data_IF_121895418896
#
_entry.id   IF_121895418896
#
_cell.length_a   1.000
_cell.length_b   1.000
_cell.length_c   1.000
_cell.angle_alpha   90.00
_cell.angle_beta   90.00
_cell.angle_gamma   90.00
#
_symmetry.space_group_name_H-M   'P 1'
#
loop_
_entity.id
_entity.type
_entity.pdbx_description
1 polymer ?
#
# COMPACT_ATOMS: atom_id res chain seq x y z
N UNK A 1 5.27 -22.06 4.10
CA UNK A 1 5.89 -22.42 5.65
C UNK A 1 5.22 -23.19 6.75
N UNK A 2 3.73 -23.34 6.28
CA UNK A 2 2.73 -23.69 7.39
C UNK A 2 2.40 -25.78 6.35
N UNK A 3 2.52 -25.57 5.05
CA UNK A 3 2.05 -26.71 4.36
C UNK A 3 3.31 -27.61 4.35
N UNK A 4 4.28 -26.98 4.17
CA UNK A 4 5.86 -27.63 3.96
C UNK A 4 6.99 -27.74 5.38
N UNK A 5 6.74 -26.61 6.28
CA UNK A 5 7.62 -26.87 7.32
C UNK A 5 6.86 -27.26 8.92
N UNK A 6 5.26 -27.62 8.58
CA UNK A 6 4.28 -27.28 9.75
C UNK A 6 4.63 -26.00 10.85
N UNK A 7 5.45 -25.22 10.59
CA UNK A 7 5.49 -23.72 10.82
C UNK A 7 4.17 -23.09 10.51
N UNK A 8 3.56 -22.66 11.62
CA UNK A 8 2.48 -21.17 11.48
C UNK A 8 2.81 -20.01 11.00
N UNK A 9 2.86 -19.59 10.06
CA UNK A 9 3.75 -18.07 9.94
C UNK A 9 2.82 -16.94 11.01
N UNK A 10 4.08 -16.31 11.88
CA UNK A 10 3.78 -14.99 12.31
C UNK A 10 3.57 -14.22 11.77
N UNK A 11 2.87 -12.84 12.39
CA UNK A 11 2.93 -11.93 11.50
C UNK A 11 4.31 -10.82 11.46
N UNK A 12 5.64 -10.97 11.81
CA UNK A 12 6.87 -11.24 11.83
C UNK A 12 7.24 -11.66 10.43
N UNK A 13 6.86 -13.04 10.08
CA UNK A 13 7.45 -13.72 8.79
C UNK A 13 6.52 -13.01 7.68
N UNK A 14 5.38 -12.36 7.71
CA UNK A 14 4.47 -11.77 6.54
C UNK A 14 5.39 -10.70 6.52
N UNK A 15 5.50 -9.31 7.60
CA UNK A 15 6.39 -8.62 7.15
C UNK A 15 7.87 -8.66 6.60
N UNK A 16 8.64 -10.23 7.30
CA UNK A 16 9.66 -9.93 6.79
C UNK A 16 9.77 -10.17 5.16
N UNK A 17 8.55 -10.79 4.30
CA UNK A 17 8.39 -11.01 3.05
C UNK A 17 7.96 -9.70 2.67
N UNK A 18 7.27 -8.94 3.38
CA UNK A 18 7.29 -7.49 3.13
C UNK A 18 8.52 -6.74 2.55
N UNK A 19 9.28 -6.82 3.67
CA UNK A 19 10.81 -6.11 3.85
C UNK A 19 11.48 -6.34 2.84
N UNK A 20 11.85 -7.66 2.40
CA UNK A 20 12.97 -8.32 1.52
C UNK A 20 11.75 -7.88 -0.18
N UNK A 21 10.45 -8.03 -0.33
CA UNK A 21 9.67 -7.55 -1.71
C UNK A 21 10.48 -5.47 -1.80
N UNK A 22 9.89 -5.03 -0.60
CA UNK A 22 9.78 -3.82 -1.18
C UNK A 22 11.28 -3.08 -0.98
N UNK A 23 12.56 -3.72 -0.18
CA UNK A 23 13.78 -3.23 -0.15
C UNK A 23 14.71 -3.70 -1.80
N UNK A 24 13.51 -5.07 -2.29
CA UNK A 24 14.10 -5.09 -3.77
C UNK A 24 13.50 -4.68 -4.65
N UNK A 25 12.58 -3.10 -4.49
CA UNK A 25 12.08 -2.54 -5.37
C UNK A 25 10.46 -3.08 -6.21
N UNK A 26 10.17 -4.53 -5.86
CA UNK A 26 9.20 -5.41 -6.19
C UNK A 26 8.07 -4.58 -5.87
N UNK A 27 7.60 -3.43 -5.71
CA UNK A 27 5.70 -2.88 -5.13
C UNK A 27 4.97 -3.33 -5.68
N UNK A 28 4.51 -3.82 -6.44
CA UNK A 28 3.25 -4.16 -7.76
C UNK A 28 3.38 -5.95 -6.83
N UNK A 29 4.54 -6.45 -6.98
CA UNK A 29 4.52 -8.17 -6.14
C UNK A 29 4.04 -7.59 -4.89
N UNK A 30 4.30 -6.79 -4.22
CA UNK A 30 4.65 -6.33 -2.48
C UNK A 30 3.24 -5.99 -2.15
N UNK A 31 2.06 -5.32 -3.44
CA UNK A 31 0.94 -5.25 -3.46
C UNK A 31 -0.25 -6.85 -3.03
N UNK A 32 0.27 -7.01 -4.14
CA UNK A 32 -0.44 -9.04 -4.46
C UNK A 32 -0.02 -9.43 -3.60
N UNK A 33 0.95 -9.19 -2.69
CA UNK A 33 1.32 -10.03 -1.14
C UNK A 33 0.43 -9.64 -0.01
N UNK A 34 0.07 -8.38 -0.50
CA UNK A 34 -0.55 -7.92 0.87
C UNK A 34 -2.17 -8.02 0.91
N UNK A 35 -2.42 -7.73 -0.77
CA UNK A 35 -3.99 -8.17 -0.81
C UNK A 35 -4.29 -10.08 -0.69
N UNK A 36 -3.39 -10.78 -0.72
CA UNK A 36 -3.06 -11.89 -0.42
C UNK A 36 -2.92 -12.98 1.02
N UNK A 37 -3.09 -11.53 1.53
CA UNK A 37 -2.94 -12.21 2.76
C UNK A 37 -3.94 -12.78 3.73
N UNK A 38 -3.86 -14.42 4.59
CA UNK A 38 -4.73 -14.88 4.73
C UNK A 38 -5.40 -14.26 6.09
N UNK A 39 -5.37 -12.87 6.66
CA UNK A 39 -6.29 -12.26 7.55
C UNK A 39 -5.94 -10.69 7.45
N UNK A 40 -6.71 -9.85 7.84
CA UNK A 40 -6.86 -8.46 7.55
C UNK A 40 -5.67 -7.75 7.71
N UNK A 41 -4.73 -7.17 6.72
CA UNK A 41 -3.79 -6.12 6.92
C UNK A 41 -3.66 -5.09 8.40
N UNK A 42 -2.64 -5.57 9.06
CA UNK A 42 -2.82 -4.70 10.45
C UNK A 42 -1.62 -3.46 10.18
N UNK A 43 -2.06 -2.29 11.02
CA UNK A 43 -1.61 -0.63 11.03
C UNK A 43 -0.17 -1.18 10.25
N UNK A 44 0.21 -2.68 10.72
CA UNK A 44 2.11 -2.62 11.15
C UNK A 44 2.18 -2.76 9.31
N UNK A 45 0.98 -3.70 8.69
CA UNK A 45 1.79 -4.22 7.38
C UNK A 45 1.89 -2.59 6.15
N UNK A 46 0.14 -2.16 6.90
CA UNK A 46 0.30 -0.41 6.11
C UNK A 46 1.75 0.57 6.31
N UNK A 47 2.09 0.63 7.34
CA UNK A 47 3.25 1.42 7.63
C UNK A 47 4.35 0.98 7.08
N UNK A 48 4.84 -0.47 6.57
CA UNK A 48 5.84 -1.07 5.87
C UNK A 48 5.82 -0.81 4.50
N UNK A 49 4.50 -0.85 3.80
CA UNK A 49 4.18 -0.34 2.56
C UNK A 49 4.65 0.71 2.52
N UNK A 50 3.83 1.74 3.42
CA UNK A 50 3.95 3.84 3.51
C UNK A 50 5.54 3.27 3.56
N UNK A 51 6.42 2.56 4.09
CA UNK A 51 7.89 3.27 3.69
C UNK A 51 8.38 3.28 2.63
N UNK A 52 8.13 1.87 2.25
CA UNK A 52 8.59 1.24 0.76
C UNK A 52 8.13 2.32 -0.33
N UNK A 53 6.69 2.48 -0.54
CA UNK A 53 6.29 3.74 -0.80
C UNK A 53 6.96 5.07 -0.94
N UNK A 54 7.42 5.78 0.00
CA UNK A 54 7.84 6.88 -0.05
C UNK A 54 9.54 6.63 -0.40
N UNK A 55 10.14 5.49 -0.04
CA UNK A 55 11.88 5.10 -0.77
C UNK A 55 11.65 5.09 -2.22
N UNK A 56 10.85 4.97 -2.40
CA UNK A 56 10.95 4.48 -3.91
C UNK A 56 9.86 5.25 -4.90
N UNK A 57 9.51 6.55 -4.08
CA UNK A 57 8.69 8.13 -4.56
C UNK A 57 7.24 7.81 -5.00
N UNK A 58 7.10 6.54 -5.05
CA UNK A 58 5.49 6.26 -5.52
C UNK A 58 4.58 7.02 -4.05
N UNK A 59 4.11 8.36 -4.63
CA UNK A 59 3.17 9.33 -3.70
C UNK A 59 1.72 8.74 -3.47
N UNK A 60 1.35 8.41 -4.69
CA UNK A 60 -0.15 7.23 -5.01
C UNK A 60 -0.33 6.22 -4.11
N UNK A 61 0.80 5.01 -4.14
CA UNK A 61 0.72 4.10 -2.97
C UNK A 61 0.65 4.57 -1.65
N UNK A 62 1.90 5.52 -1.23
CA UNK A 62 1.92 6.24 -0.20
C UNK A 62 1.10 6.68 0.68
N UNK A 63 -0.25 7.58 -0.14
CA UNK A 63 -0.92 7.90 0.43
C UNK A 63 -2.07 7.26 0.96
N UNK A 64 -2.39 5.81 -0.07
CA UNK A 64 -3.61 5.07 0.60
C UNK A 64 -3.13 4.36 1.39
N UNK A 65 -2.14 4.33 1.57
CA UNK A 65 -1.27 3.16 2.73
C UNK A 65 -1.59 4.27 3.95
N UNK A 66 -1.33 5.24 4.07
CA UNK A 66 -1.45 6.34 4.92
C UNK A 66 -2.89 6.71 4.62
N UNK A 67 -3.90 6.80 4.49
CA UNK A 67 -5.94 6.31 4.19
C UNK A 67 -6.11 5.41 5.32
N UNK A 68 -5.14 4.02 4.76
CA UNK A 68 -5.86 2.73 5.81
C UNK A 68 -5.13 2.97 6.21
N UNK A 69 -3.87 3.43 7.43
CA UNK A 69 -3.30 3.29 8.29
C UNK A 69 -4.45 4.37 9.60
N UNK A 70 -4.55 5.00 9.32
CA UNK A 70 -5.95 6.36 9.62
C UNK A 70 -6.89 5.80 10.27
N UNK A 71 -7.61 5.27 8.84
CA UNK A 71 -8.72 4.64 9.49
C UNK A 71 -8.90 3.52 10.55
N UNK A 72 -7.57 2.58 10.39
CA UNK A 72 -7.74 1.36 11.52
C UNK A 72 -7.01 2.20 12.63
N UNK A 73 -6.22 3.22 12.61
CA UNK A 73 -5.72 3.92 14.32
C UNK A 73 -5.94 5.42 13.82
N UNK A 74 -7.05 6.31 14.45
CA UNK A 74 -6.96 7.58 14.37
C UNK A 74 -6.09 8.35 14.69
N UNK A 75 -5.36 7.90 15.58
CA UNK A 75 -4.30 8.23 16.67
C UNK A 75 -2.82 8.37 15.85
N UNK A 76 -2.74 7.63 14.81
CA UNK A 76 -1.60 7.71 13.88
C UNK A 76 -1.98 8.83 12.90
N UNK A 77 -2.95 9.57 12.38
CA UNK A 77 -3.08 10.79 11.87
C UNK A 77 -2.01 11.67 11.94
N UNK A 78 -1.42 12.14 10.98
CA UNK A 78 -0.70 13.08 11.02
C UNK A 78 -1.01 14.65 10.58
N UNK A 79 -1.12 15.34 11.63
CA UNK A 79 -1.84 16.54 11.76
C UNK A 79 -1.58 18.05 11.34
N UNK A 80 -1.02 18.12 9.99
CA UNK A 80 -0.41 18.72 9.20
C UNK A 80 -0.39 18.08 7.62
N UNK A 81 -0.86 16.51 7.37
CA UNK A 81 -0.54 16.47 5.82
C UNK A 81 -2.09 16.90 5.20
N UNK A 82 -1.77 17.78 4.11
CA UNK A 82 -3.17 17.73 3.27
C UNK A 82 -2.99 16.77 2.51
N UNK A 83 -4.00 15.93 2.77
CA UNK A 83 -4.22 14.49 1.45
C UNK A 83 -3.93 15.37 0.11
N UNK A 84 -3.12 14.49 -0.61
CA UNK A 84 -3.09 15.02 -2.25
C UNK A 84 -4.69 15.48 -2.50
N UNK A 85 -4.45 16.13 -3.43
CA UNK A 85 -6.36 16.61 -3.54
C UNK A 85 -6.49 15.75 -4.84
N UNK A 86 -7.71 15.60 -4.62
CA UNK A 86 -8.77 14.39 -5.19
C UNK A 86 -8.65 14.31 -6.44
N UNK A 87 -7.30 14.24 -7.52
CA UNK A 87 -7.58 13.94 -8.63
C UNK A 87 -7.60 12.12 -8.49
N UNK A 88 -7.10 11.87 -7.50
CA UNK A 88 -7.44 10.12 -7.51
C UNK A 88 -9.30 9.78 -7.55
N UNK A 89 -9.90 10.31 -6.82
CA UNK A 89 -11.38 10.23 -6.89
C UNK A 89 -12.05 10.16 -8.66
N UNK A 90 -11.70 11.34 -9.02
CA UNK A 90 -12.24 11.64 -10.24
C UNK A 90 -11.96 10.47 -11.04
N UNK A 91 -10.51 9.81 -10.82
CA UNK A 91 -10.00 8.66 -11.99
C UNK A 91 -10.44 7.33 -11.89
N UNK A 92 -10.98 7.31 -10.40
CA UNK A 92 -11.74 6.14 -9.60
C UNK A 92 -12.95 5.91 -9.85
N UNK A 93 -13.39 6.84 -10.02
CA UNK A 93 -14.95 7.08 -10.20
C UNK A 93 -15.10 7.30 -11.79
N UNK A 94 -14.31 8.04 -12.88
CA UNK A 94 -14.53 7.76 -14.05
C UNK A 94 -13.33 7.40 -14.89
N UNK A 95 -13.15 6.46 -14.98
CA UNK A 95 -12.00 5.39 -15.22
C UNK A 95 -12.07 5.97 -16.86
N UNK A 96 -12.88 6.04 -17.38
CA UNK A 96 -13.10 6.04 -18.89
C UNK A 96 -12.88 7.66 -19.47
N UNK A 97 -12.64 8.54 -18.34
CA UNK A 97 -12.86 9.91 -18.92
C UNK A 97 -11.54 10.11 -18.90
N UNK A 98 -10.22 9.41 -18.36
CA UNK A 98 -8.71 9.39 -17.90
C UNK A 98 -8.13 9.59 -19.62
N UNK A 99 -8.74 8.54 -20.59
CA UNK A 99 -7.94 7.70 -21.40
C UNK A 99 -7.78 8.84 -22.67
N UNK A 100 -8.93 10.12 -22.81
CA UNK A 100 -9.09 10.71 -23.89
C UNK A 100 -8.09 12.45 -23.85
N UNK A 101 -7.64 12.55 -22.90
CA UNK A 101 -6.57 13.74 -22.74
C UNK A 101 -5.33 13.52 -22.98
N UNK A 102 -4.98 13.27 -24.41
CA UNK A 102 -3.76 13.23 -25.03
C UNK A 102 -3.51 12.80 -26.19
N UNK A 103 -3.82 13.52 -26.85
CA UNK A 103 -3.54 13.80 -28.28
C UNK A 103 -4.43 14.74 -29.15
N UNK A 104 -4.54 15.95 -28.78
CA UNK A 104 -4.73 17.26 -29.77
C UNK A 104 -4.29 18.84 -29.15
N UNK A 105 -2.83 18.64 -29.98
CA UNK A 105 -2.22 20.02 -29.76
C UNK A 105 -1.22 19.92 -30.03
#
# INVERSE_FOLDING_TARGET
>A
MSKEFGISPTLEHYLGVIDVLGKSAYINETEEYIENLPFEPTVEIWEALRKYAQNHGDIDLEDEAEELIVSLDPSKAVANKIPTPLIKLWYREFPSSAKNRGVDA
#
